data_IF_158279384700
#
_entry.id   IF_158279384700
#
_cell.length_a   1.000
_cell.length_b   1.000
_cell.length_c   1.000
_cell.angle_alpha   90.00
_cell.angle_beta   90.00
_cell.angle_gamma   90.00
#
_symmetry.space_group_name_H-M   'P 1'
#
loop_
_entity.id
_entity.type
_entity.pdbx_description
1 polymer ?
#
# COMPACT_ATOMS: atom_id res chain seq x y z
N UNK A 1 -3.98 -15.11 0.56
CA UNK A 1 -3.72 -15.11 1.74
C UNK A 1 -2.74 -14.80 2.44
N UNK A 2 -1.65 -14.15 2.06
CA UNK A 2 -0.53 -13.22 2.71
C UNK A 2 -1.03 -12.00 2.48
N UNK A 3 -2.17 -11.39 2.35
CA UNK A 3 -2.40 -9.95 2.50
C UNK A 3 -2.92 -9.83 4.09
N UNK A 4 -4.14 -10.93 4.52
CA UNK A 4 -4.68 -10.91 5.65
C UNK A 4 -3.77 -10.96 6.41
N UNK A 5 -2.61 -11.71 6.18
CA UNK A 5 -1.46 -12.46 7.64
C UNK A 5 -1.46 -11.09 7.94
N UNK A 6 -0.75 -10.21 7.21
CA UNK A 6 0.52 -9.03 7.55
C UNK A 6 -1.28 -7.66 8.03
N UNK A 7 -1.76 -7.62 7.51
CA UNK A 7 -2.55 -6.91 7.81
C UNK A 7 -3.43 -6.54 9.32
N UNK A 8 -3.45 -7.76 9.61
CA UNK A 8 -4.11 -8.70 10.54
C UNK A 8 -3.54 -7.93 12.02
N UNK A 9 -1.71 -8.52 11.84
CA UNK A 9 -1.14 -8.12 12.49
C UNK A 9 -1.05 -6.69 12.77
N UNK A 10 -1.08 -5.92 11.98
CA UNK A 10 -1.57 -4.35 11.62
C UNK A 10 -2.94 -3.86 12.68
N UNK A 11 -3.86 -4.41 12.75
CA UNK A 11 -4.65 -4.10 12.57
C UNK A 11 -5.31 -4.71 14.19
N UNK A 12 -4.76 -5.83 15.05
CA UNK A 12 -5.13 -6.55 16.22
C UNK A 12 -3.89 -6.56 16.95
N UNK A 13 -3.11 -5.76 16.71
CA UNK A 13 -1.63 -5.83 17.24
C UNK A 13 -1.43 -5.20 18.45
N UNK A 14 -2.08 -3.78 18.25
CA UNK A 14 -2.02 -2.72 19.46
C UNK A 14 -2.83 -3.41 20.56
N UNK A 15 -4.18 -3.66 20.16
CA UNK A 15 -5.26 -3.72 21.10
C UNK A 15 -5.16 -4.95 22.20
N UNK A 16 -4.70 -6.21 21.14
CA UNK A 16 -4.21 -7.65 22.20
C UNK A 16 -2.37 -7.24 23.02
N UNK A 17 -2.10 -6.52 22.58
CA UNK A 17 -0.89 -6.42 22.93
C UNK A 17 -1.21 -5.87 24.62
N UNK A 18 -2.32 -4.69 24.44
CA UNK A 18 -2.46 -4.15 26.08
C UNK A 18 -3.34 -4.89 26.66
N UNK A 19 -4.16 -6.02 26.03
CA UNK A 19 -5.01 -6.86 26.70
C UNK A 19 -3.92 -7.71 27.37
N UNK A 20 -2.95 -8.33 26.64
CA UNK A 20 -2.27 -9.46 27.54
C UNK A 20 -1.38 -8.63 28.29
N UNK A 21 -0.76 -7.24 28.26
CA UNK A 21 -0.23 -6.44 29.22
C UNK A 21 -0.86 -6.42 30.44
N UNK A 22 -2.42 -6.03 30.38
CA UNK A 22 -2.88 -6.12 31.42
C UNK A 22 -3.40 -6.64 32.05
N UNK A 23 -3.37 -8.50 31.65
CA UNK A 23 -3.50 -9.19 32.18
C UNK A 23 -2.60 -10.02 32.84
N UNK A 24 -1.37 -9.97 32.47
CA UNK A 24 -0.03 -9.62 32.94
C UNK A 24 -0.23 -9.11 34.11
N UNK A 25 -0.23 -7.69 34.37
CA UNK A 25 -0.24 -7.05 35.72
C UNK A 25 -0.93 -7.82 36.52
N UNK A 26 -2.51 -8.09 36.06
CA UNK A 26 -3.92 -8.69 36.77
C UNK A 26 -3.11 -9.85 37.86
N UNK A 27 -2.09 -10.64 36.97
CA UNK A 27 -1.52 -11.90 37.39
C UNK A 27 -0.72 -11.92 38.67
N UNK A 28 0.00 -10.32 38.27
CA UNK A 28 1.07 -10.19 39.17
C UNK A 28 0.64 -9.74 41.07
N UNK A 29 -0.49 -8.91 40.81
CA UNK A 29 -0.59 -8.28 42.19
C UNK A 29 0.01 -7.42 42.01
N UNK A 30 1.02 -6.94 41.89
CA UNK A 30 1.64 -5.84 41.50
C UNK A 30 0.98 -4.41 41.54
N UNK A 31 1.15 -3.03 42.17
CA UNK A 31 0.88 -1.76 41.82
C UNK A 31 0.99 -1.40 40.66
N UNK A 32 0.55 -0.75 39.46
CA UNK A 32 0.39 -0.60 38.12
C UNK A 32 1.92 0.42 37.77
N UNK A 33 1.90 1.17 38.98
CA UNK A 33 3.19 2.14 38.78
C UNK A 33 4.43 1.52 39.14
N UNK A 34 4.35 0.10 39.55
CA UNK A 34 5.79 -0.46 40.18
C UNK A 34 5.91 -1.47 39.11
N UNK A 35 5.56 -2.31 38.26
CA UNK A 35 5.62 -2.79 37.12
C UNK A 35 5.83 -2.61 35.89
N UNK A 36 7.19 -2.85 35.44
CA UNK A 36 7.95 -2.47 34.80
C UNK A 36 7.29 -3.54 33.28
N UNK A 37 6.96 -2.68 31.91
CA UNK A 37 6.03 -3.62 31.23
C UNK A 37 7.47 -4.50 30.55
N UNK A 38 8.30 -4.95 31.26
CA UNK A 38 9.40 -6.41 30.52
C UNK A 38 8.65 -7.39 29.89
N UNK A 39 7.10 -7.76 30.48
CA UNK A 39 6.73 -8.69 29.51
C UNK A 39 6.66 -8.19 28.33
N UNK A 40 6.54 -7.03 28.27
CA UNK A 40 6.19 -6.21 26.04
C UNK A 40 7.22 -6.68 25.75
N UNK A 41 8.88 -6.42 26.52
CA UNK A 41 10.14 -6.54 25.52
C UNK A 41 10.54 -8.03 25.11
N UNK A 42 9.97 -8.87 25.81
CA UNK A 42 10.46 -10.30 25.36
C UNK A 42 9.41 -10.93 24.03
N UNK A 43 10.14 -11.68 23.35
CA UNK A 43 10.16 -12.17 22.15
C UNK A 43 8.72 -12.94 22.03
N UNK A 44 8.71 -13.79 23.20
CA UNK A 44 7.26 -14.56 23.07
C UNK A 44 6.03 -14.43 23.53
N UNK A 45 5.55 -13.18 23.23
CA UNK A 45 3.93 -12.80 23.07
C UNK A 45 3.14 -13.89 22.27
N UNK A 46 2.63 -15.25 22.93
CA UNK A 46 1.25 -16.01 22.28
C UNK A 46 0.59 -15.44 22.41
N UNK A 47 -0.23 -15.35 21.23
CA UNK A 47 -1.40 -14.41 20.73
C UNK A 47 -2.53 -16.14 20.90
N UNK A 48 -3.27 -16.10 21.56
CA UNK A 48 -4.34 -17.28 21.20
C UNK A 48 -5.39 -17.22 20.29
N UNK A 49 -5.08 -18.10 19.60
CA UNK A 49 -5.72 -18.24 17.92
C UNK A 49 -7.07 -17.73 17.50
N UNK A 50 -7.91 -17.99 18.57
CA UNK A 50 -9.29 -17.27 18.62
C UNK A 50 -9.47 -16.25 18.59
N UNK A 51 -8.58 -15.09 19.30
CA UNK A 51 -8.90 -13.72 18.98
C UNK A 51 -8.37 -13.17 17.62
N UNK A 52 -7.29 -13.99 16.63
CA UNK A 52 -6.71 -14.28 15.69
C UNK A 52 -8.05 -14.01 14.81
N UNK A 53 -8.89 -15.14 14.66
CA UNK A 53 -9.75 -15.54 14.06
C UNK A 53 -10.56 -14.33 14.23
N UNK A 54 -11.31 -14.08 15.16
CA UNK A 54 -12.23 -13.21 15.14
C UNK A 54 -12.14 -11.85 14.69
N UNK A 55 -10.66 -11.26 14.91
CA UNK A 55 -10.05 -10.18 14.50
C UNK A 55 -10.05 -10.53 12.78
N UNK A 56 -9.95 -11.78 12.05
CA UNK A 56 -9.99 -11.58 10.73
C UNK A 56 -10.99 -11.56 10.34
N UNK A 57 -12.25 -12.09 11.07
CA UNK A 57 -13.55 -12.27 10.63
C UNK A 57 -14.39 -10.31 10.33
N UNK A 58 -14.14 -9.76 11.66
CA UNK A 58 -14.55 -8.17 12.00
C UNK A 58 -13.52 -7.78 10.86
N UNK A 59 -12.32 -7.92 10.74
CA UNK A 59 -11.38 -7.21 9.64
C UNK A 59 -12.35 -7.49 8.22
N UNK A 60 -12.64 -8.62 7.48
CA UNK A 60 -13.45 -8.86 6.58
C UNK A 60 -14.63 -8.35 6.42
N UNK A 61 -15.30 -8.43 7.31
CA UNK A 61 -16.69 -7.91 7.33
C UNK A 61 -16.70 -6.06 7.10
N UNK A 62 -15.52 -5.42 8.09
CA UNK A 62 -15.34 -3.81 7.68
C UNK A 62 -15.09 -3.55 6.06
N UNK A 63 -14.11 -4.31 5.86
CA UNK A 63 -13.78 -4.31 4.34
C UNK A 63 -14.81 -4.20 3.22
N UNK A 64 -15.82 -5.08 2.96
CA UNK A 64 -16.82 -5.68 2.32
C UNK A 64 -17.62 -4.76 2.50
N UNK A 65 -18.22 -4.19 3.45
CA UNK A 65 -19.06 -3.32 3.49
C UNK A 65 -18.65 -1.57 3.82
N UNK A 66 -17.18 -1.53 3.35
CA UNK A 66 -16.72 -0.14 3.57
C UNK A 66 -16.67 0.62 2.03
N UNK A 67 -17.63 1.55 2.15
CA UNK A 67 -17.74 2.43 0.78
C UNK A 67 -16.70 2.84 0.27
N UNK A 68 -15.31 3.05 1.55
CA UNK A 68 -14.43 3.65 1.39
C UNK A 68 -13.39 3.02 0.47
N UNK A 69 -13.77 1.94 0.99
CA UNK A 69 -12.47 0.82 0.53
C UNK A 69 -12.73 0.67 -1.26
N UNK A 70 -14.26 0.51 -1.59
CA UNK A 70 -15.03 1.03 -2.61
C UNK A 70 -14.11 1.46 -3.81
N UNK A 71 -14.35 3.01 -3.27
CA UNK A 71 -13.58 4.04 -3.82
C UNK A 71 -12.05 4.20 -3.95
N UNK A 72 -11.46 3.54 -2.88
CA UNK A 72 -9.79 3.49 -3.28
C UNK A 72 -9.71 2.41 -4.39
N UNK A 73 -10.50 1.23 -4.10
CA UNK A 73 -10.35 0.26 -5.48
C UNK A 73 -10.51 1.03 -6.98
N UNK A 74 -11.68 1.92 -7.00
CA UNK A 74 -11.80 2.61 -8.29
C UNK A 74 -10.65 3.22 -8.52
N UNK A 75 -10.12 4.01 -7.38
CA UNK A 75 -8.88 4.80 -7.27
C UNK A 75 -7.88 4.51 -8.49
N UNK A 76 -7.39 2.91 -7.67
CA UNK A 76 -6.46 2.58 -7.95
C UNK A 76 -6.33 1.87 -9.48
N UNK A 77 -7.63 1.20 -9.46
CA UNK A 77 -8.12 1.09 -11.23
C UNK A 77 -7.67 1.89 -11.88
N UNK A 78 -8.63 3.26 -12.14
CA UNK A 78 -8.13 4.44 -12.57
C UNK A 78 -6.54 4.56 -13.17
N UNK A 79 -5.72 4.64 -11.87
CA UNK A 79 -4.44 4.88 -11.91
C UNK A 79 -3.60 3.69 -13.02
N UNK A 80 -3.88 2.68 -13.11
CA UNK A 80 -3.53 1.56 -13.03
C UNK A 80 -3.80 1.57 -15.10
N UNK A 81 -4.91 2.20 -15.60
CA UNK A 81 -5.85 1.48 -16.96
C UNK A 81 -4.74 1.95 -17.84
N UNK A 82 -4.87 0.98 -18.72
CA UNK A 82 -4.05 0.89 -20.22
C UNK A 82 -4.24 2.34 -20.94
N UNK A 83 -6.12 2.50 -21.06
CA UNK A 83 -6.63 3.53 -22.12
C UNK A 83 -6.81 4.79 -21.42
N UNK A 84 -6.46 5.75 -22.54
CA UNK A 84 -6.16 6.54 -22.27
C UNK A 84 -8.25 7.67 -21.61
N UNK A 85 -8.24 8.40 -21.19
CA UNK A 85 -9.09 9.16 -20.55
C UNK A 85 -9.10 10.10 -19.59
N UNK A 86 -10.06 10.45 -18.56
CA UNK A 86 -9.54 11.75 -17.73
C UNK A 86 -8.40 11.41 -16.73
N UNK A 87 -7.73 11.74 -16.59
CA UNK A 87 -6.67 12.10 -15.45
C UNK A 87 -6.70 13.35 -14.59
N UNK A 88 -6.99 12.32 -13.51
CA UNK A 88 -7.26 13.12 -12.13
C UNK A 88 -6.50 14.06 -11.38
N UNK A 89 -5.04 13.66 -11.90
CA UNK A 89 -4.37 14.56 -11.43
C UNK A 89 -3.40 15.46 -12.11
N UNK A 90 -3.42 16.43 -11.51
CA UNK A 90 -2.75 17.31 -12.33
C UNK A 90 -0.93 17.83 -12.48
N UNK A 91 -0.60 17.97 -13.75
CA UNK A 91 0.95 17.65 -13.47
C UNK A 91 1.55 18.95 -13.15
N UNK A 92 2.68 18.46 -12.42
CA UNK A 92 3.65 19.39 -11.63
C UNK A 92 4.92 19.56 -12.07
N UNK A 93 5.86 20.54 -11.29
CA UNK A 93 7.27 20.73 -12.12
C UNK A 93 7.93 19.58 -11.59
N UNK A 94 7.93 18.63 -10.66
CA UNK A 94 8.34 17.82 -10.38
C UNK A 94 8.03 16.43 -11.60
N UNK A 95 7.16 16.43 -11.08
CA UNK A 95 6.48 15.22 -12.62
C UNK A 95 7.02 15.47 -14.10
N UNK A 96 6.85 16.68 -14.44
CA UNK A 96 7.54 17.03 -15.43
C UNK A 96 8.76 17.03 -15.48
N UNK A 97 9.73 16.98 -14.71
CA UNK A 97 11.28 16.53 -14.46
C UNK A 97 11.41 15.34 -15.21
N UNK A 98 10.70 14.62 -14.05
CA UNK A 98 11.10 13.43 -13.63
C UNK A 98 11.08 12.58 -15.42
N UNK A 99 9.86 13.22 -15.95
CA UNK A 99 9.09 12.46 -17.50
C UNK A 99 10.38 12.82 -18.39
N UNK A 100 10.64 14.01 -18.39
CA UNK A 100 11.71 14.42 -19.47
C UNK A 100 13.14 13.68 -19.39
N UNK A 101 13.32 13.88 -17.80
CA UNK A 101 14.59 13.35 -17.66
C UNK A 101 14.69 11.49 -18.11
N UNK A 102 13.70 10.98 -18.15
CA UNK A 102 13.90 9.45 -18.30
C UNK A 102 13.37 9.50 -19.70
N UNK A 103 13.19 10.27 -20.80
CA UNK A 103 13.10 10.59 -22.08
C UNK A 103 14.66 10.78 -22.61
N UNK A 104 15.25 11.52 -22.00
CA UNK A 104 16.32 12.05 -22.51
C UNK A 104 17.41 10.71 -22.09
N UNK A 105 17.66 9.92 -20.93
CA UNK A 105 18.07 8.63 -20.37
C UNK A 105 17.40 7.71 -21.83
N UNK A 106 16.22 7.73 -22.18
CA UNK A 106 15.96 6.49 -23.10
C UNK A 106 16.72 6.99 -24.27
N UNK A 107 16.69 8.23 -24.97
CA UNK A 107 17.51 8.51 -26.48
C UNK A 107 18.65 8.14 -25.99
N UNK A 108 19.89 8.33 -25.02
CA UNK A 108 21.05 8.04 -24.61
C UNK A 108 20.94 6.40 -24.55
N UNK A 109 20.14 5.55 -24.19
CA UNK A 109 20.39 4.08 -24.44
C UNK A 109 20.13 3.68 -25.95
N UNK A 110 18.93 4.61 -26.92
CA UNK A 110 18.41 4.11 -27.80
C UNK A 110 20.05 4.29 -28.82
N UNK A 111 20.76 5.14 -28.40
CA UNK A 111 22.07 4.98 -29.26
C UNK A 111 22.60 3.93 -29.13
N UNK A 112 22.78 3.38 -28.22
CA UNK A 112 23.77 2.00 -27.80
C UNK A 112 23.04 0.68 -27.80
N UNK A 113 21.34 0.77 -28.15
CA UNK A 113 20.83 0.11 -28.49
C UNK A 113 20.64 -0.46 -29.92
N UNK A 114 21.33 -1.69 -30.77
CA UNK A 114 20.89 -1.99 -32.44
C UNK A 114 19.60 -1.64 -32.65
N UNK A 115 19.14 -1.09 -33.71
CA UNK A 115 17.46 -1.02 -34.30
C UNK A 115 16.87 -2.72 -34.45
N UNK A 116 17.60 -3.50 -35.18
CA UNK A 116 17.20 -5.29 -34.78
C UNK A 116 16.42 -5.45 -33.80
N UNK A 117 17.47 -5.37 -32.57
CA UNK A 117 16.66 -5.19 -31.34
C UNK A 117 15.13 -4.72 -30.73
N UNK A 118 15.56 -3.36 -30.99
CA UNK A 118 14.28 -2.26 -31.29
C UNK A 118 13.27 -2.54 -31.50
N UNK A 119 13.54 -2.90 -32.89
CA UNK A 119 12.57 -3.49 -34.35
C UNK A 119 11.86 -4.71 -33.40
N UNK A 120 12.37 -5.87 -33.14
CA UNK A 120 11.73 -7.01 -32.48
C UNK A 120 10.68 -6.68 -31.32
N UNK A 121 11.79 -5.88 -30.16
CA UNK A 121 10.59 -5.67 -28.85
C UNK A 121 10.13 -5.02 -29.28
N UNK A 122 9.53 -3.76 -30.20
CA UNK A 122 8.60 -2.92 -30.60
C UNK A 122 7.67 -3.84 -30.79
N UNK A 123 7.64 -5.15 -31.68
CA UNK A 123 6.93 -5.88 -32.66
C UNK A 123 5.70 -6.62 -31.34
N UNK A 124 6.10 -6.70 -29.76
CA UNK A 124 5.62 -7.50 -28.98
C UNK A 124 4.43 -6.36 -28.34
N UNK A 125 4.61 -5.26 -28.92
CA UNK A 125 3.91 -4.12 -28.80
C UNK A 125 3.08 -3.69 -29.78
N UNK A 126 2.56 -4.24 -30.87
CA UNK A 126 1.66 -3.73 -31.99
C UNK A 126 0.49 -5.12 -31.61
N UNK A 127 -0.26 -3.71 -31.13
CA UNK A 127 -1.78 -4.08 -30.62
C UNK A 127 -2.27 -4.66 -32.35
N UNK A 128 -3.16 -5.94 -32.18
CA UNK A 128 -3.57 -6.71 -32.98
C UNK A 128 -4.48 -5.84 -33.68
N UNK A 129 -5.00 -5.20 -34.94
CA UNK A 129 -6.20 -4.27 -35.49
C UNK A 129 -6.84 -5.14 -35.43
N UNK A 130 -7.68 -6.53 -35.44
CA UNK A 130 -8.51 -7.22 -35.11
C UNK A 130 -9.73 -7.16 -33.62
N UNK A 131 -9.04 -6.28 -32.68
CA UNK A 131 -9.09 -6.11 -31.54
C UNK A 131 -10.29 -4.68 -32.08
N UNK A 132 -9.08 -3.83 -32.22
CA UNK A 132 -9.99 -2.17 -32.90
C UNK A 132 -11.65 -2.79 -33.34
N UNK A 133 -11.69 -3.42 -34.31
CA UNK A 133 -12.83 -3.24 -35.07
C UNK A 133 -13.73 -4.43 -34.03
N UNK A 134 -13.79 -5.00 -33.42
CA UNK A 134 -14.60 -6.01 -32.69
C UNK A 134 -15.46 -5.43 -31.19
N UNK A 135 -15.04 -3.97 -30.90
CA UNK A 135 -15.56 -3.33 -29.68
C UNK A 135 -16.38 -2.59 -29.60
N UNK A 136 -18.00 -3.24 -30.06
CA UNK A 136 -19.19 -2.07 -29.83
C UNK A 136 -19.38 -2.24 -28.29
N UNK A 137 -19.21 -2.83 -27.23
CA UNK A 137 -19.43 -2.65 -25.83
C UNK A 137 -18.08 -2.33 -25.11
N UNK A 138 -18.28 -1.24 -24.29
CA UNK A 138 -17.35 -0.93 -23.65
C UNK A 138 -16.40 -1.60 -22.65
N UNK A 139 -14.96 -1.42 -23.20
CA UNK A 139 -14.02 -2.65 -23.38
C UNK A 139 -13.89 -2.37 -21.68
N UNK A 140 -13.85 -3.90 -21.12
CA UNK A 140 -13.00 -3.89 -19.78
C UNK A 140 -12.06 -2.83 -19.73
N UNK A 141 -12.23 -2.06 -18.35
CA UNK A 141 -11.66 -1.18 -17.86
C UNK A 141 -10.07 -1.58 -17.54
N UNK A 142 -9.90 -3.08 -17.68
CA UNK A 142 -8.44 -3.42 -17.37
C UNK A 142 -8.43 -5.00 -18.00
N UNK A 143 -6.94 -5.21 -19.00
CA UNK A 143 -7.10 -7.14 -19.26
C UNK A 143 -7.74 -7.80 -18.05
N UNK A 144 -8.24 -8.62 -17.58
CA UNK A 144 -8.64 -9.43 -16.59
C UNK A 144 -6.75 -10.61 -16.12
N UNK A 145 -6.60 -10.73 -17.66
CA UNK A 145 -5.25 -11.63 -17.05
C UNK A 145 -3.96 -10.48 -16.31
N UNK A 146 -3.96 -9.32 -17.36
CA UNK A 146 -3.17 -8.00 -16.73
C UNK A 146 -3.56 -8.09 -14.83
N UNK A 147 -4.84 -8.00 -14.44
CA UNK A 147 -5.01 -7.76 -13.23
C UNK A 147 -4.31 -9.19 -12.13
N UNK A 148 -5.09 -10.41 -12.97
CA UNK A 148 -4.43 -11.58 -12.36
C UNK A 148 -3.09 -11.52 -12.12
N UNK A 149 -2.22 -11.21 -13.00
CA UNK A 149 -0.62 -11.55 -13.09
C UNK A 149 -0.20 -10.47 -11.72
N UNK A 150 -0.77 -9.26 -12.02
CA UNK A 150 -0.23 -8.11 -11.37
C UNK A 150 -1.03 -8.54 -9.39
N UNK A 151 -2.01 -8.97 -9.45
CA UNK A 151 -2.49 -9.66 -7.94
C UNK A 151 -1.59 -10.95 -7.86
N UNK A 152 -1.15 -12.15 -8.17
CA UNK A 152 0.14 -12.80 -8.41
C UNK A 152 1.10 -12.85 -7.50
N UNK A 153 1.68 -11.52 -8.72
CA UNK A 153 2.97 -11.12 -8.43
C UNK A 153 2.96 -10.34 -6.67
N UNK A 154 2.17 -9.52 -6.83
CA UNK A 154 2.06 -8.82 -5.49
C UNK A 154 1.99 -9.77 -3.96
N UNK A 155 0.92 -10.77 -4.49
CA UNK A 155 0.75 -11.61 -3.17
C UNK A 155 2.33 -12.55 -3.03
N UNK A 156 2.77 -13.26 -3.93
CA UNK A 156 4.05 -13.62 -3.77
C UNK A 156 4.74 -12.76 -2.74
N UNK A 157 5.37 -11.50 -3.49
CA UNK A 157 6.13 -10.14 -2.75
C UNK A 157 5.51 -10.53 -1.43
N UNK A 158 4.38 -10.22 -1.29
CA UNK A 158 3.50 -10.10 0.45
C UNK A 158 4.21 -11.31 1.21
N UNK A 159 3.85 -12.59 0.90
CA UNK A 159 3.72 -13.78 1.31
C UNK A 159 5.50 -14.00 1.85
N UNK A 160 6.38 -14.01 0.67
CA UNK A 160 7.86 -13.89 1.13
C UNK A 160 8.02 -12.95 2.11
N UNK A 161 8.17 -11.55 1.55
CA UNK A 161 8.13 -10.47 3.40
C UNK A 161 7.59 -11.03 4.38
N UNK A 162 6.84 -10.88 4.28
CA UNK A 162 5.87 -11.98 5.63
C UNK A 162 6.37 -12.84 6.10
N UNK A 163 6.86 -13.86 5.03
CA UNK A 163 7.86 -15.18 6.09
C UNK A 163 9.38 -14.85 6.09
N UNK A 164 9.86 -13.48 6.20
CA UNK A 164 10.44 -13.01 6.48
C UNK A 164 10.33 -12.28 7.97
N UNK A 165 8.89 -11.96 8.20
CA UNK A 165 8.78 -11.28 9.26
C UNK A 165 8.77 -9.82 9.00
N UNK A 166 8.92 -9.24 7.75
CA UNK A 166 9.31 -8.13 7.56
C UNK A 166 8.05 -7.36 7.54
N UNK A 167 7.60 -5.76 8.17
CA UNK A 167 6.88 -5.13 8.41
C UNK A 167 7.15 -4.49 7.07
N UNK A 168 5.54 -4.59 6.41
CA UNK A 168 5.01 -4.35 5.00
C UNK A 168 4.37 -2.91 5.31
N UNK A 169 3.90 -2.23 4.14
CA UNK A 169 2.27 -1.88 3.57
C UNK A 169 2.42 -2.59 2.20
N UNK A 170 1.19 -3.17 2.55
CA UNK A 170 0.53 -4.49 1.53
C UNK A 170 0.21 -2.99 0.52
N UNK A 171 -0.60 -2.10 0.62
CA UNK A 171 -0.82 -0.95 -0.49
C UNK A 171 0.18 -0.41 -0.83
N UNK A 172 1.72 -0.46 -0.36
CA UNK A 172 2.79 -0.25 -1.25
C UNK A 172 2.92 -1.13 -2.00
N UNK A 173 3.25 -2.22 -1.76
CA UNK A 173 3.41 -3.51 -2.81
C UNK A 173 2.48 -3.43 -3.79
N UNK A 174 1.05 -3.56 -3.76
CA UNK A 174 0.14 -3.65 -4.65
C UNK A 174 0.17 -2.90 -5.66
N UNK A 175 0.77 -1.57 -5.43
CA UNK A 175 0.42 -0.06 -6.52
C UNK A 175 1.67 -0.37 -6.99
N UNK A 176 2.54 -0.75 -6.50
CA UNK A 176 4.09 -0.55 -6.74
C UNK A 176 4.04 -2.07 -8.55
N UNK A 177 3.41 -2.79 -7.81
CA UNK A 177 3.30 -3.93 -9.09
C UNK A 177 2.63 -3.28 -10.07
N UNK A 178 1.21 -2.87 -9.67
CA UNK A 178 0.68 -2.28 -10.54
C UNK A 178 0.99 -0.89 -11.65
N UNK A 179 1.81 -0.19 -10.78
CA UNK A 179 2.04 0.77 -11.50
C UNK A 179 3.10 0.70 -12.54
N UNK A 180 4.63 -0.09 -11.29
CA UNK A 180 5.36 -1.04 -12.42
C UNK A 180 5.45 -1.22 -13.92
N UNK A 181 3.94 -2.30 -13.78
CA UNK A 181 3.76 -3.01 -14.80
C UNK A 181 2.83 -2.52 -15.97
N UNK A 182 2.28 -1.22 -15.32
CA UNK A 182 1.87 -0.18 -16.43
C UNK A 182 3.07 0.35 -17.02
N UNK A 183 4.39 0.81 -16.20
CA UNK A 183 4.73 1.26 -17.62
C UNK A 183 5.74 0.22 -18.50
N UNK A 184 5.47 -1.25 -17.53
CA UNK A 184 6.50 -1.89 -18.68
C UNK A 184 5.60 -1.94 -19.86
N UNK A 185 4.77 -2.13 -20.09
CA UNK A 185 3.30 -2.41 -21.26
C UNK A 185 3.48 -1.56 -22.00
N UNK A 186 3.99 -0.57 -21.60
CA UNK A 186 4.16 1.35 -22.59
C UNK A 186 2.58 1.49 -22.53
N UNK A 187 1.84 1.19 -21.68
CA UNK A 187 0.64 2.26 -21.49
C UNK A 187 0.71 3.59 -20.95
N UNK A 188 2.05 4.29 -21.04
CA UNK A 188 1.86 5.64 -20.81
C UNK A 188 1.84 6.21 -21.74
N UNK A 189 1.64 7.14 -22.51
CA UNK A 189 1.72 7.81 -23.67
C UNK A 189 2.25 9.18 -23.13
N UNK A 190 3.16 9.95 -23.81
CA UNK A 190 4.14 10.80 -23.42
C UNK A 190 3.44 12.38 -22.53
N UNK A 191 2.35 12.59 -23.57
CA UNK A 191 1.67 13.71 -22.53
C UNK A 191 0.65 13.09 -21.39
N UNK A 192 0.21 11.70 -21.31
CA UNK A 192 -0.42 11.35 -19.83
C UNK A 192 0.77 10.71 -18.55
N UNK A 193 1.87 10.48 -19.49
CA UNK A 193 3.04 9.97 -18.26
C UNK A 193 3.14 11.30 -17.07
N UNK A 194 3.44 12.82 -17.94
CA UNK A 194 3.39 13.18 -16.33
C UNK A 194 2.01 13.42 -15.34
N UNK A 195 1.10 13.26 -16.00
CA UNK A 195 -0.30 13.19 -14.97
C UNK A 195 -0.19 12.27 -14.20
N UNK A 196 0.41 10.54 -15.15
CA UNK A 196 0.34 9.56 -14.18
C UNK A 196 1.92 9.02 -13.07
N UNK A 197 2.88 10.14 -13.23
CA UNK A 197 3.77 10.28 -12.05
C UNK A 197 3.53 11.51 -11.30
N UNK A 198 2.70 12.19 -11.50
CA UNK A 198 1.66 13.10 -10.23
C UNK A 198 0.93 12.63 -9.35
N UNK A 199 0.18 11.81 -9.79
CA UNK A 199 -0.89 10.83 -9.43
C UNK A 199 0.24 9.71 -8.38
N UNK A 200 1.23 8.66 -8.70
CA UNK A 200 2.30 8.22 -7.72
C UNK A 200 3.02 9.16 -7.23
N UNK A 201 3.19 10.50 -7.23
CA UNK A 201 3.99 11.27 -6.32
C UNK A 201 3.10 11.66 -5.43
N UNK A 202 2.04 11.59 -5.39
CA UNK A 202 0.30 12.31 -4.57
C UNK A 202 0.33 11.72 -4.00
N UNK A 203 0.62 10.30 -4.02
CA UNK A 203 -0.27 9.10 -3.33
C UNK A 203 1.13 8.68 -2.18
N UNK A 204 2.64 8.70 -2.82
CA UNK A 204 3.78 8.71 -1.82
C UNK A 204 4.01 9.57 -0.92
N UNK A 205 3.78 10.89 -0.99
CA UNK A 205 3.66 11.87 -0.52
C UNK A 205 2.37 11.98 0.64
N UNK A 206 1.48 11.19 0.31
CA UNK A 206 0.33 11.30 1.46
C UNK A 206 0.76 10.24 2.15
N UNK A 207 1.57 9.31 2.06
CA UNK A 207 1.87 8.15 3.06
C UNK A 207 2.93 8.53 4.21
N UNK A 208 3.81 8.76 3.42
CA UNK A 208 4.63 10.17 4.44
C UNK A 208 3.97 10.84 5.32
N UNK A 209 3.26 11.68 4.83
CA UNK A 209 2.44 12.69 5.50
C UNK A 209 1.75 12.15 6.18
N UNK A 210 1.02 11.36 5.93
CA UNK A 210 0.08 9.97 7.43
C UNK A 210 0.90 9.97 8.30
N UNK A 211 2.66 9.02 7.68
CA UNK A 211 3.15 8.65 8.92
C UNK A 211 3.88 9.84 9.88
N UNK A 212 4.36 11.21 9.19
CA UNK A 212 4.81 12.06 10.28
C UNK A 212 3.59 13.00 11.19
N UNK A 213 2.28 12.61 10.78
CA UNK A 213 1.18 12.89 11.54
C UNK A 213 0.86 11.67 12.41
N UNK A 214 0.96 10.76 12.68
CA UNK A 214 0.88 9.46 13.24
C UNK A 214 2.40 10.01 14.31
N UNK A 215 3.08 9.79 13.87
CA UNK A 215 4.37 9.96 14.58
C UNK A 215 4.29 11.16 15.36
N UNK A 216 3.94 12.05 15.02
CA UNK A 216 3.67 13.53 15.88
C UNK A 216 2.65 13.75 16.96
N UNK A 217 1.02 12.82 16.59
CA UNK A 217 0.26 13.02 17.55
C UNK A 217 1.02 11.64 18.37
N UNK A 218 1.37 10.44 17.69
CA UNK A 218 1.92 9.55 19.54
C UNK A 218 3.03 9.92 20.02
N UNK A 219 3.70 10.69 19.47
CA UNK A 219 4.79 11.26 20.23
C UNK A 219 4.17 12.54 21.38
N UNK A 220 3.18 13.64 20.81
CA UNK A 220 2.17 13.89 21.96
C UNK A 220 1.75 13.36 22.90
N UNK A 221 0.97 12.04 22.50
CA UNK A 221 0.27 11.55 24.15
C UNK A 221 1.50 10.70 24.38
N UNK A 222 2.49 9.93 24.06
CA UNK A 222 3.76 9.72 24.68
C UNK A 222 4.33 10.91 25.71
N UNK A 223 4.16 12.04 25.52
CA UNK A 223 4.51 13.51 26.28
C UNK A 223 3.42 13.44 27.07
N UNK A 224 1.77 13.26 26.83
CA UNK A 224 0.97 13.52 27.90
C UNK A 224 0.99 12.64 28.73
N UNK A 225 1.08 11.45 28.68
CA UNK A 225 0.58 10.31 29.06
C UNK A 225 2.95 10.70 30.47
N UNK A 226 3.73 10.95 30.09
CA UNK A 226 4.83 11.10 30.80
C UNK A 226 5.09 12.35 31.54
N UNK A 227 4.54 13.92 31.24
CA UNK A 227 4.25 14.91 31.96
C UNK A 227 3.21 14.79 33.08
N UNK A 228 1.27 13.94 32.38
CA UNK A 228 0.31 14.37 33.24
C UNK A 228 0.27 13.19 33.80
N UNK A 229 1.10 12.10 34.14
CA UNK A 229 0.85 10.87 35.01
C UNK A 229 -0.71 10.24 34.75
N UNK A 230 -1.28 9.70 35.92
CA UNK A 230 -2.57 9.78 35.67
C UNK A 230 -3.85 10.56 35.19
N UNK A 231 -3.72 11.98 35.75
CA UNK A 231 -4.70 13.04 34.79
C UNK A 231 -4.58 12.83 33.30
N UNK A 232 -3.02 13.02 32.85
CA UNK A 232 -2.71 12.23 31.43
C UNK A 232 -3.48 11.44 30.71
N UNK A 233 -3.61 10.36 31.42
CA UNK A 233 -4.05 9.07 30.81
C UNK A 233 -5.68 9.39 30.69
N UNK A 234 -6.36 10.07 32.00
CA UNK A 234 -7.65 10.40 31.70
C UNK A 234 -8.50 11.34 30.76
N UNK A 235 -7.06 12.55 30.27
CA UNK A 235 -7.51 13.52 29.64
C UNK A 235 -7.28 12.37 28.12
N UNK A 236 -6.28 11.76 27.80
CA UNK A 236 -6.73 10.69 26.67
C UNK A 236 -7.62 10.11 26.59
N UNK A 237 -7.87 9.46 27.17
CA UNK A 237 -9.26 8.20 27.82
C UNK A 237 -10.76 8.94 27.10
N UNK A 238 -10.35 10.35 27.46
CA UNK A 238 -11.82 11.11 27.47
C UNK A 238 -11.98 11.84 25.93
N UNK A 239 -10.75 11.89 25.53
CA UNK A 239 -10.63 12.42 23.98
C UNK A 239 -11.46 11.38 22.89
#
# INVERSE_FOLDING_TARGET
MAFAGNDLVNFIGVPITGFLAFNHWKETGIPANELYQDYLASNDIIVPNYMLIIAGIVMGLTVWLSAKAKKVTETEVNLGRQDEGDEKFKPNAISRNIVNSSLVLGNIFSIIIPTSITKRYNKSFEKSKIEEATIVQEPPAFDLVRAATNLVVASILIAWATSMKLPLSTTYVSFMVAMGSSLADKAWGRESAVYRVAGVLSVIGGWFITAFIAFTVSALFAFILYKGGEIGTYILVAL
#
